data_IF_902327680044
#
_entry.id   IF_902327680044
#
_cell.length_a   1.000
_cell.length_b   1.000
_cell.length_c   1.000
_cell.angle_alpha   90.00
_cell.angle_beta   90.00
_cell.angle_gamma   90.00
#
_symmetry.space_group_name_H-M   'P 1'
#
loop_
_entity.id
_entity.type
_entity.pdbx_description
1 polymer ?
#
# COMPACT_ATOMS: atom_id res chain seq x y z
N UNK A 1 7.08 -4.95 -7.68
CA UNK A 1 7.16 -3.67 -7.37
C UNK A 1 8.58 -2.93 -6.87
N UNK A 2 8.61 -3.83 -5.18
CA UNK A 2 9.87 -3.37 -4.96
C UNK A 2 11.35 -3.67 -6.07
N UNK A 3 11.43 -4.44 -6.74
CA UNK A 3 12.95 -4.87 -7.54
C UNK A 3 12.83 -3.14 -8.10
N UNK A 4 11.70 -2.59 -8.87
CA UNK A 4 11.36 -1.33 -9.64
C UNK A 4 11.94 -0.10 -9.11
N UNK A 5 11.66 -0.06 -7.94
CA UNK A 5 11.95 1.33 -6.72
C UNK A 5 13.07 0.75 -6.13
N UNK A 6 14.02 -0.26 -6.29
CA UNK A 6 15.67 -0.69 -6.08
C UNK A 6 15.87 -0.13 -7.28
N UNK A 7 15.55 -0.37 -8.14
CA UNK A 7 16.84 -0.26 -9.91
C UNK A 7 16.96 1.29 -9.48
N UNK A 8 15.21 2.12 -9.20
CA UNK A 8 15.37 3.66 -9.47
C UNK A 8 16.35 4.20 -8.50
N UNK A 9 15.98 3.53 -7.09
CA UNK A 9 17.15 3.61 -6.30
C UNK A 9 18.87 3.83 -6.98
N UNK A 10 19.00 3.18 -7.16
CA UNK A 10 20.52 2.41 -7.92
C UNK A 10 20.58 3.56 -9.24
N UNK A 11 19.91 3.47 -10.05
CA UNK A 11 20.22 4.65 -11.45
C UNK A 11 20.03 6.24 -10.63
N UNK A 12 19.75 6.24 -9.58
CA UNK A 12 19.52 7.60 -9.00
C UNK A 12 20.52 7.99 -8.27
N UNK A 13 21.52 6.79 -7.50
CA UNK A 13 22.47 6.76 -6.80
C UNK A 13 24.07 7.13 -7.54
N UNK A 14 23.49 6.01 -8.96
CA UNK A 14 24.79 6.41 -9.95
C UNK A 14 24.97 7.82 -10.89
N UNK A 15 23.58 8.48 -11.09
CA UNK A 15 23.21 9.75 -11.26
C UNK A 15 24.02 10.87 -10.58
N UNK A 16 23.60 10.32 -9.38
CA UNK A 16 24.85 10.98 -8.57
C UNK A 16 25.98 11.57 -8.86
N UNK A 17 26.46 10.22 -8.32
CA UNK A 17 27.74 9.82 -8.17
C UNK A 17 28.48 10.61 -9.56
N UNK A 18 27.78 9.89 -10.91
CA UNK A 18 27.98 10.74 -12.05
C UNK A 18 28.80 12.24 -12.12
N UNK A 19 27.56 12.61 -11.38
CA UNK A 19 27.88 14.51 -11.25
C UNK A 19 29.56 15.22 -11.05
N UNK A 20 29.74 13.88 -10.52
CA UNK A 20 31.21 14.86 -10.21
C UNK A 20 32.02 14.94 -11.32
N UNK A 21 31.86 14.34 -12.64
CA UNK A 21 32.64 14.39 -13.60
C UNK A 21 32.24 15.65 -14.57
N UNK A 22 33.15 16.31 -14.54
CA UNK A 22 32.74 18.15 -14.88
C UNK A 22 33.51 18.88 -15.77
N UNK A 23 34.55 17.66 -17.04
CA UNK A 23 34.73 17.99 -18.16
C UNK A 23 34.90 17.34 -19.14
N UNK A 24 35.09 17.08 -20.16
CA UNK A 24 35.37 16.61 -21.46
C UNK A 24 33.82 15.87 -21.87
N UNK A 25 33.69 14.82 -23.32
CA UNK A 25 32.74 14.03 -23.54
C UNK A 25 31.95 13.31 -22.40
N UNK A 26 32.67 12.52 -21.15
CA UNK A 26 32.04 12.15 -20.09
C UNK A 26 31.08 12.91 -19.58
N UNK A 27 31.28 14.38 -19.08
CA UNK A 27 30.48 15.11 -18.73
C UNK A 27 29.52 15.12 -19.25
N UNK A 28 29.04 14.83 -20.84
CA UNK A 28 27.86 15.47 -21.76
C UNK A 28 26.85 14.25 -21.57
N UNK A 29 27.56 12.76 -21.63
CA UNK A 29 26.85 11.47 -21.27
C UNK A 29 26.37 11.46 -19.60
N UNK A 30 27.21 11.79 -18.29
CA UNK A 30 26.72 12.02 -16.97
C UNK A 30 25.00 13.27 -16.93
N UNK A 31 25.46 13.81 -18.08
CA UNK A 31 23.86 14.95 -18.06
C UNK A 31 23.00 14.19 -18.96
N UNK A 32 23.32 13.55 -19.43
CA UNK A 32 22.01 12.68 -20.33
C UNK A 32 21.60 11.74 -19.55
N UNK A 33 22.62 11.13 -18.91
CA UNK A 33 22.28 9.83 -18.21
C UNK A 33 21.19 10.22 -17.08
N UNK A 34 21.48 11.27 -16.53
CA UNK A 34 20.86 11.97 -15.69
C UNK A 34 19.62 12.72 -15.73
N UNK A 35 19.16 13.17 -16.68
CA UNK A 35 17.97 13.72 -17.43
C UNK A 35 17.19 12.75 -17.69
N UNK A 36 17.79 11.42 -17.98
CA UNK A 36 16.79 10.53 -18.54
C UNK A 36 16.65 9.72 -17.40
N UNK A 37 17.30 9.42 -16.21
CA UNK A 37 17.08 8.96 -14.99
C UNK A 37 15.95 9.69 -14.44
N UNK A 38 15.84 11.19 -14.06
CA UNK A 38 14.88 12.21 -13.79
C UNK A 38 13.07 11.73 -14.06
N UNK A 39 13.28 11.75 -15.39
CA UNK A 39 12.23 12.01 -16.49
C UNK A 39 11.45 10.73 -16.11
N UNK A 40 12.33 9.27 -16.53
CA UNK A 40 12.01 8.15 -16.03
C UNK A 40 11.50 7.57 -14.54
N UNK A 41 12.29 8.27 -13.63
CA UNK A 41 11.97 7.91 -12.26
C UNK A 41 10.47 8.97 -11.99
N UNK A 42 10.20 10.30 -12.32
CA UNK A 42 9.16 10.69 -11.94
C UNK A 42 7.47 10.16 -12.72
N UNK A 43 7.97 9.79 -14.59
CA UNK A 43 6.99 9.29 -14.96
C UNK A 43 6.94 7.83 -14.17
N UNK A 44 7.20 7.04 -13.90
CA UNK A 44 7.06 5.96 -12.74
C UNK A 44 6.30 5.57 -11.84
N UNK A 45 6.93 6.78 -10.81
CA UNK A 45 6.01 7.58 -9.26
C UNK A 45 4.73 8.13 -9.79
N UNK A 46 4.71 8.82 -11.27
CA UNK A 46 3.39 9.53 -11.18
C UNK A 46 2.24 8.82 -12.33
N UNK A 47 2.57 7.44 -12.17
CA UNK A 47 2.02 6.46 -12.82
C UNK A 47 1.56 5.55 -11.60
N UNK A 48 2.42 5.52 -10.66
CA UNK A 48 2.24 4.36 -9.11
C UNK A 48 1.22 5.18 -8.72
N UNK A 49 1.47 6.29 -8.13
CA UNK A 49 0.64 7.36 -7.40
C UNK A 49 -1.00 7.52 -8.39
N UNK A 50 -0.65 7.66 -9.44
CA UNK A 50 -2.28 7.95 -9.97
C UNK A 50 -2.97 6.15 -9.82
N UNK A 51 -2.25 5.16 -10.07
CA UNK A 51 -2.53 3.71 -9.95
C UNK A 51 -3.27 3.72 -8.50
N UNK A 52 -2.46 4.25 -7.46
CA UNK A 52 -2.70 4.23 -5.90
C UNK A 52 -3.97 4.40 -5.74
N UNK A 53 -3.98 6.08 -6.25
CA UNK A 53 -4.80 7.15 -5.65
C UNK A 53 -6.43 7.10 -6.47
N UNK A 54 -6.28 6.42 -7.34
CA UNK A 54 -7.43 6.69 -7.99
C UNK A 54 -8.24 5.83 -7.46
N UNK A 55 -9.54 6.21 -7.06
CA UNK A 55 -10.42 5.46 -5.94
C UNK A 55 -11.13 4.73 -7.55
N UNK A 56 -10.59 3.45 -7.85
CA UNK A 56 -11.43 2.28 -8.72
C UNK A 56 -12.62 2.19 -8.30
N UNK A 57 -13.87 2.46 -8.17
CA UNK A 57 -14.99 1.91 -8.34
C UNK A 57 -14.35 0.54 -9.25
N UNK A 58 -14.71 -0.43 -8.72
CA UNK A 58 -13.48 -2.02 -8.77
C UNK A 58 -14.87 -2.31 -9.51
N UNK A 59 -14.88 -2.37 -11.23
CA UNK A 59 -15.57 -3.51 -11.71
C UNK A 59 -15.76 -4.89 -10.58
N UNK A 60 -17.08 -5.31 -11.11
CA UNK A 60 -17.49 -6.54 -10.31
C UNK A 60 -16.66 -6.76 -8.86
N UNK A 61 -16.72 -6.11 -8.03
CA UNK A 61 -16.11 -5.67 -6.81
C UNK A 61 -17.89 -6.04 -6.07
N UNK A 62 -17.45 -6.38 -4.81
CA UNK A 62 -19.02 -6.41 -3.36
C UNK A 62 -17.91 -4.61 -2.75
N UNK A 63 -19.10 -4.73 -2.68
CA UNK A 63 -19.01 -3.12 -1.68
C UNK A 63 -19.23 -3.63 -0.01
N UNK A 64 -18.19 -3.09 0.52
CA UNK A 64 -17.93 -3.87 2.30
C UNK A 64 -17.93 -2.50 2.56
N UNK A 65 -19.02 -2.12 3.34
CA UNK A 65 -19.34 -1.21 4.29
C UNK A 65 -18.79 -1.46 5.78
N UNK A 66 -17.96 -1.01 6.31
CA UNK A 66 -17.11 -1.14 8.04
C UNK A 66 -17.82 0.19 8.78
N UNK A 67 -18.62 -0.36 9.43
CA UNK A 67 -19.50 1.15 10.35
C UNK A 67 -18.87 0.66 11.77
N UNK A 68 -18.24 1.82 12.75
CA UNK A 68 -17.54 1.51 13.95
C UNK A 68 -18.53 2.43 14.77
N UNK A 69 -19.32 1.54 15.56
CA UNK A 69 -20.24 1.34 16.53
C UNK A 69 -19.73 1.59 18.40
N UNK A 70 -18.30 1.87 18.59
CA UNK A 70 -17.33 1.68 19.17
C UNK A 70 -16.91 3.39 20.01
N UNK A 71 -16.99 2.86 21.09
CA UNK A 71 -17.08 4.62 21.48
C UNK A 71 -15.63 5.45 21.28
N UNK A 72 -14.36 4.65 20.44
CA UNK A 72 -13.12 4.67 20.34
C UNK A 72 -12.48 4.42 18.61
N UNK A 73 -11.83 5.27 18.02
CA UNK A 73 -11.71 5.36 16.94
C UNK A 73 -10.47 3.58 16.50
N UNK A 74 -11.31 2.84 15.80
CA UNK A 74 -10.25 1.78 15.65
C UNK A 74 -9.97 1.59 14.59
N UNK A 75 -8.94 0.78 14.62
CA UNK A 75 -8.06 0.86 12.95
C UNK A 75 -8.37 -0.44 12.54
N UNK A 76 -8.86 -0.51 11.04
CA UNK A 76 -9.96 -1.57 10.21
C UNK A 76 -8.92 -1.78 9.62
N UNK A 77 -8.91 -3.23 9.18
CA UNK A 77 -8.26 -4.37 7.89
C UNK A 77 -9.11 -5.21 7.25
N UNK A 78 -8.57 -5.73 6.20
CA UNK A 78 -9.80 -6.54 5.94
C UNK A 78 -8.89 -7.30 4.79
N UNK A 79 -9.34 -9.12 5.17
CA UNK A 79 -8.23 -9.84 5.00
C UNK A 79 -9.48 -10.86 3.86
N UNK A 80 -8.91 -11.11 2.50
CA UNK A 80 -9.71 -11.56 1.59
C UNK A 80 -8.87 -13.06 1.27
N UNK A 81 -9.05 -14.21 1.34
CA UNK A 81 -9.29 -15.77 1.24
C UNK A 81 -8.82 -15.94 -0.16
N UNK A 82 -7.92 -15.79 -0.87
CA UNK A 82 -8.39 -16.59 -2.47
C UNK A 82 -8.37 -18.17 -2.13
N UNK A 83 -8.91 -18.81 -3.16
CA UNK A 83 -9.13 -20.32 -2.71
C UNK A 83 -8.33 -21.18 -4.32
N UNK A 84 -7.29 -20.28 -4.87
CA UNK A 84 -6.77 -21.15 -5.59
C UNK A 84 -5.56 -21.84 -5.29
N UNK A 85 -6.13 -22.92 -5.25
CA UNK A 85 -5.65 -24.50 -4.94
C UNK A 85 -3.61 -24.25 -4.86
N UNK A 86 -3.37 -24.69 -3.81
CA UNK A 86 -1.77 -24.40 -3.32
C UNK A 86 -1.39 -23.18 -3.34
N UNK A 87 -1.70 -22.73 -2.32
CA UNK A 87 -0.83 -21.53 -1.44
C UNK A 87 -1.92 -20.44 -1.45
N UNK A 88 -3.06 -20.36 -0.33
CA UNK A 88 -4.00 -19.15 0.07
C UNK A 88 -3.02 -18.13 -0.11
N UNK A 89 -3.95 -17.55 -1.33
CA UNK A 89 -3.11 -15.88 -1.33
C UNK A 89 -3.85 -14.88 -0.49
N UNK A 90 -3.49 -14.69 0.42
CA UNK A 90 -4.36 -13.83 1.52
C UNK A 90 -3.72 -12.25 1.28
N UNK A 91 -4.99 -11.81 0.50
CA UNK A 91 -4.88 -10.38 0.11
C UNK A 91 -5.52 -9.26 1.59
N UNK A 92 -4.53 -8.57 1.84
CA UNK A 92 -4.87 -7.83 3.12
C UNK A 92 -4.84 -6.11 2.66
N UNK A 93 -5.69 -5.54 2.81
CA UNK A 93 -6.49 -4.16 2.70
C UNK A 93 -6.71 -3.20 4.16
N UNK A 94 -5.85 -2.30 3.98
CA UNK A 94 -6.19 -1.57 5.15
C UNK A 94 -7.14 -0.26 4.55
N UNK A 95 -8.57 -0.50 5.42
CA UNK A 95 -9.65 0.16 5.26
C UNK A 95 -9.64 1.50 6.02
N UNK A 96 -8.98 1.63 6.75
CA UNK A 96 -8.49 2.68 8.13
C UNK A 96 -8.95 2.81 9.24
N UNK A 97 -8.19 3.86 9.62
CA UNK A 97 -8.71 4.70 11.26
C UNK A 97 -10.28 5.43 11.12
N UNK A 98 -11.40 4.17 11.85
CA UNK A 98 -12.62 4.80 11.73
C UNK A 98 -13.13 5.10 12.94
N UNK A 99 -13.42 6.20 13.24
CA UNK A 99 -14.07 7.26 13.91
C UNK A 99 -15.37 6.67 14.66
N UNK A 100 -15.53 6.66 16.07
CA UNK A 100 -16.98 6.49 16.88
C UNK A 100 -18.09 7.33 15.32
N UNK A 101 -19.33 6.21 15.75
CA UNK A 101 -20.06 6.78 14.62
C UNK A 101 -20.39 7.06 13.10
N UNK A 102 -19.10 6.77 12.59
CA UNK A 102 -18.31 6.89 11.06
C UNK A 102 -18.16 5.65 10.39
N UNK A 103 -17.92 5.18 9.08
CA UNK A 103 -17.53 4.22 8.47
C UNK A 103 -17.25 5.18 7.37
N UNK A 104 -16.44 3.40 6.47
CA UNK A 104 -15.76 3.66 5.66
C UNK A 104 -16.14 2.46 4.50
N UNK A 105 -16.50 2.86 3.33
CA UNK A 105 -16.72 1.91 2.04
C UNK A 105 -15.52 1.57 2.02
N UNK A 106 -15.15 0.40 1.30
CA UNK A 106 -14.13 -0.50 0.80
C UNK A 106 -14.67 -1.50 -0.29
N UNK A 107 -14.15 -1.24 -1.39
CA UNK A 107 -14.50 -2.35 -2.58
C UNK A 107 -13.45 -3.67 -2.69
N UNK A 108 -14.51 -4.84 -2.31
CA UNK A 108 -13.44 -5.97 -2.36
C UNK A 108 -13.69 -6.90 -3.66
N UNK A 109 -12.38 -7.19 -4.23
CA UNK A 109 -12.31 -8.04 -5.70
C UNK A 109 -12.29 -9.42 -4.54
N UNK A 110 -13.66 -10.15 -5.46
CA UNK A 110 -13.61 -11.74 -4.46
C UNK A 110 -14.45 -12.51 -5.90
N UNK A 111 -13.41 -12.48 -7.16
CA UNK A 111 -13.83 -13.55 -8.03
C UNK A 111 -12.94 -14.91 -7.79
N UNK A 112 -12.01 -14.63 -6.62
CA UNK A 112 -11.81 -16.15 -6.18
C UNK A 112 -11.79 -16.23 -4.95
N UNK A 113 -12.73 -15.85 -4.35
CA UNK A 113 -12.51 -15.62 -2.87
C UNK A 113 -14.17 -15.73 -2.54
N UNK A 114 -14.60 -16.70 -1.54
CA UNK A 114 -16.12 -16.74 -0.80
C UNK A 114 -15.87 -16.52 0.49
N UNK A 115 -15.31 -15.86 1.17
CA UNK A 115 -14.91 -15.28 2.84
C UNK A 115 -13.88 -14.18 2.62
N UNK A 116 -13.86 -13.56 3.76
CA UNK A 116 -13.53 -12.68 4.21
C UNK A 116 -13.22 -12.33 5.41
N UNK A 117 -12.35 -11.82 6.15
CA UNK A 117 -12.03 -11.57 7.71
C UNK A 117 -12.34 -9.85 7.81
N UNK A 118 -12.58 -9.24 8.93
CA UNK A 118 -12.56 -8.13 9.52
C UNK A 118 -11.70 -8.09 10.80
N UNK A 119 -10.27 -7.78 11.04
CA UNK A 119 -10.09 -7.23 12.10
C UNK A 119 -9.70 -5.76 12.05
N UNK A 120 -9.96 -5.37 13.55
CA UNK A 120 -10.45 -4.16 14.51
C UNK A 120 -9.17 -4.00 15.30
N UNK A 121 -8.41 -2.86 15.38
CA UNK A 121 -6.86 -2.57 16.56
C UNK A 121 -7.38 -1.35 17.26
N UNK A 122 -7.21 -1.88 18.26
CA UNK A 122 -6.81 -0.56 19.24
C UNK A 122 -5.99 0.26 19.75
N UNK A 123 -5.66 1.01 18.73
CA UNK A 123 -3.44 1.57 18.53
C UNK A 123 -2.91 0.62 17.43
N UNK A 124 -1.91 0.39 17.71
CA UNK A 124 -0.76 -0.01 16.71
C UNK A 124 -0.59 -1.97 16.71
N UNK A 125 -1.35 -2.52 18.08
CA UNK A 125 -1.10 -3.79 18.36
C UNK A 125 -1.86 -4.73 18.99
N UNK A 126 -2.73 -4.04 18.96
CA UNK A 126 -4.13 -4.49 20.13
C UNK A 126 -5.06 -4.13 19.48
N UNK A 127 -5.08 -6.39 18.86
CA UNK A 127 -6.52 -6.68 18.43
C UNK A 127 -7.60 -6.57 19.11
N UNK A 128 -8.62 -5.87 19.39
CA UNK A 128 -9.65 -6.25 19.67
C UNK A 128 -10.71 -6.54 19.17
N UNK A 129 -11.36 -6.72 17.59
CA UNK A 129 -12.50 -6.76 16.73
C UNK A 129 -11.71 -8.26 15.99
N UNK A 130 -12.01 -9.54 15.60
CA UNK A 130 -12.18 -9.88 14.52
C UNK A 130 -13.36 -10.75 14.31
N UNK A 131 -13.72 -10.63 13.14
CA UNK A 131 -14.90 -11.66 12.86
C UNK A 131 -14.45 -12.23 11.24
N UNK A 132 -14.98 -13.41 10.99
CA UNK A 132 -15.41 -14.58 10.02
C UNK A 132 -16.41 -13.83 8.88
N UNK A 133 -16.64 -13.52 7.54
CA UNK A 133 -17.49 -13.40 6.65
C UNK A 133 -17.87 -14.58 5.69
N UNK A 134 -18.62 -15.35 5.56
CA UNK A 134 -18.39 -15.63 4.06
C UNK A 134 -19.78 -14.77 3.32
N UNK A 135 -19.26 -15.04 2.15
CA UNK A 135 -20.23 -14.31 1.10
C UNK A 135 -20.61 -15.29 -0.01
N UNK A 136 -21.86 -15.76 0.48
CA UNK A 136 -22.83 -17.02 -0.48
C UNK A 136 -23.27 -15.75 -2.25
N UNK A 137 -23.32 -15.08 -1.60
CA UNK A 137 -23.53 -14.02 -3.14
C UNK A 137 -22.86 -12.61 -3.17
N UNK A 138 -22.29 -13.09 -4.18
CA UNK A 138 -21.26 -11.78 -4.50
C UNK A 138 -21.86 -10.65 -5.28
N UNK A 139 -23.14 -10.60 -5.33
CA UNK A 139 -23.99 -9.76 -6.32
C UNK A 139 -24.31 -8.75 -5.06
N UNK A 140 -24.23 -9.26 -3.75
CA UNK A 140 -24.98 -7.80 -2.68
C UNK A 140 -23.99 -7.39 -1.86
N UNK A 141 -24.02 -6.36 -1.81
CA UNK A 141 -23.34 -5.72 -0.74
C UNK A 141 -23.10 -5.79 0.59
N UNK A 142 -21.98 -5.44 1.48
CA UNK A 142 -22.03 -6.18 2.77
C UNK A 142 -21.99 -4.92 3.56
N UNK A 143 -22.38 -4.69 4.79
CA UNK A 143 -22.96 -3.74 5.87
C UNK A 143 -22.29 -4.71 7.02
N UNK A 144 -21.21 -3.87 8.24
CA UNK A 144 -20.77 -4.55 8.63
C UNK A 144 -20.66 -3.79 10.24
N UNK A 145 -21.36 -3.79 11.31
CA UNK A 145 -21.49 -2.99 11.82
C UNK A 145 -20.97 -3.30 13.11
N UNK A 146 -19.39 -2.64 13.88
CA UNK A 146 -18.86 -3.44 14.72
C UNK A 146 -19.21 -2.23 15.92
N UNK A 147 -20.17 -3.33 16.95
CA UNK A 147 -20.95 -2.77 18.62
C UNK A 147 -19.97 -3.08 19.09
N UNK A 148 -19.61 -4.43 19.49
CA UNK A 148 -18.76 -4.93 20.38
C UNK A 148 -17.34 -4.95 20.07
N UNK A 149 -16.43 -5.06 21.11
CA UNK A 149 -15.09 -5.74 21.41
C UNK A 149 -15.72 -7.39 21.65
N UNK A 150 -14.99 -7.85 19.80
CA UNK A 150 -15.31 -9.41 19.74
C UNK A 150 -14.60 -9.97 18.64
N UNK A 151 -13.59 -11.26 19.67
CA UNK A 151 -12.54 -12.06 18.77
C UNK A 151 -13.64 -13.66 18.65
N UNK A 152 -14.23 -13.49 17.25
CA UNK A 152 -15.02 -14.87 17.12
C UNK A 152 -14.08 -16.04 16.84
N UNK A 153 -12.59 -15.79 16.73
CA UNK A 153 -11.65 -17.31 16.60
C UNK A 153 -10.34 -17.04 16.59
N UNK A 154 -9.70 -17.52 18.07
CA UNK A 154 -8.55 -17.26 18.62
C UNK A 154 -7.50 -17.52 17.54
N UNK A 155 -7.69 -18.64 16.96
CA UNK A 155 -6.71 -19.47 15.78
C UNK A 155 -6.53 -18.80 14.63
N UNK A 156 -8.30 -17.74 14.06
CA UNK A 156 -8.20 -17.36 13.09
C UNK A 156 -7.67 -15.50 13.13
N UNK A 157 -7.98 -15.21 15.11
CA UNK A 157 -7.17 -13.65 14.87
C UNK A 157 -6.03 -14.22 15.02
N UNK A 158 -5.41 -14.82 15.07
CA UNK A 158 -3.84 -15.04 15.43
C UNK A 158 -3.23 -15.15 13.67
N UNK A 159 -3.87 -15.75 13.02
CA UNK A 159 -3.41 -16.05 11.62
C UNK A 159 -3.74 -14.36 10.51
N UNK A 160 -4.68 -13.62 11.09
CA UNK A 160 -5.21 -12.60 10.82
C UNK A 160 -4.13 -11.44 10.97
N UNK A 161 -3.60 -11.40 12.31
CA UNK A 161 -2.62 -11.21 12.57
C UNK A 161 -1.23 -10.90 12.24
N UNK A 162 -0.71 -12.00 12.03
CA UNK A 162 0.58 -12.07 11.23
C UNK A 162 0.47 -11.48 10.24
N UNK A 163 -0.71 -11.26 9.22
CA UNK A 163 -0.99 -10.97 8.29
C UNK A 163 -1.13 -9.40 7.80
N UNK A 164 -1.58 -8.80 9.08
CA UNK A 164 -1.82 -7.46 9.00
C UNK A 164 -0.62 -6.93 9.66
N UNK A 165 0.60 -7.56 10.29
CA UNK A 165 1.60 -7.33 10.68
C UNK A 165 2.84 -7.65 9.34
N UNK A 166 2.63 -8.44 9.02
CA UNK A 166 3.59 -8.74 7.43
C UNK A 166 3.30 -7.94 6.72
N UNK A 167 1.79 -7.18 6.18
CA UNK A 167 1.30 -6.04 5.49
C UNK A 167 1.72 -4.74 5.62
N UNK A 168 1.67 -4.61 6.68
CA UNK A 168 2.00 -3.10 7.74
C UNK A 168 4.02 -3.42 7.30
N UNK A 169 4.68 -4.52 7.79
CA UNK A 169 6.08 -4.82 7.66
C UNK A 169 6.46 -3.82 6.32
N UNK A 170 5.71 -4.53 5.14
CA UNK A 170 6.43 -4.45 3.87
C UNK A 170 5.94 -3.26 3.43
N UNK A 171 4.89 -2.74 3.76
CA UNK A 171 4.61 -1.31 3.19
C UNK A 171 5.37 0.03 4.15
N UNK A 172 5.94 -0.39 5.27
CA UNK A 172 7.19 0.66 5.86
C UNK A 172 7.93 0.14 5.10
N UNK A 173 8.96 -0.73 4.64
CA UNK A 173 9.83 -0.62 3.86
C UNK A 173 9.42 -0.40 2.12
N UNK A 174 8.55 -0.56 1.67
CA UNK A 174 8.72 0.07 0.96
C UNK A 174 8.43 1.79 0.74
N UNK A 175 8.04 2.15 1.98
CA UNK A 175 7.80 3.87 2.22
C UNK A 175 8.98 3.90 2.67
N UNK A 176 9.87 3.50 2.95
CA UNK A 176 11.39 4.10 3.00
C UNK A 176 12.11 4.10 2.10
N UNK A 177 11.93 2.91 0.74
CA UNK A 177 12.93 3.12 -0.27
C UNK A 177 12.25 4.34 -0.73
N UNK A 178 10.83 4.29 -1.16
CA UNK A 178 10.12 5.70 -1.91
C UNK A 178 10.34 7.01 -1.83
N UNK A 179 10.68 6.82 -0.44
CA UNK A 179 11.48 8.07 0.45
C UNK A 179 12.74 8.70 0.30
N UNK A 180 13.71 7.32 0.29
CA UNK A 180 15.01 7.61 -0.11
C UNK A 180 14.76 8.40 -1.41
N UNK A 181 14.23 7.75 -2.17
CA UNK A 181 14.14 7.82 -4.09
C UNK A 181 13.66 9.13 -4.49
N UNK A 182 12.97 9.71 -3.75
CA UNK A 182 12.07 11.65 -3.31
C UNK A 182 13.28 12.22 -3.33
N UNK A 183 13.86 11.47 -2.38
CA UNK A 183 15.43 12.94 -1.56
C UNK A 183 16.54 12.56 -3.03
N UNK A 184 16.87 11.49 -3.16
CA UNK A 184 17.74 11.49 -4.41
C UNK A 184 17.28 12.52 -5.70
N UNK A 185 15.47 12.14 -6.41
CA UNK A 185 15.17 12.80 -7.34
C UNK A 185 15.69 14.10 -7.18
N UNK A 186 14.98 14.36 -5.95
CA UNK A 186 15.07 15.72 -5.51
C UNK A 186 16.44 16.45 -5.97
N UNK A 187 17.42 15.83 -4.91
CA UNK A 187 18.75 16.21 -4.95
C UNK A 187 19.44 16.53 -6.66
N UNK A 188 19.29 15.23 -7.05
CA UNK A 188 19.63 15.38 -9.05
C UNK A 188 19.04 16.41 -9.37
N UNK A 189 17.89 16.73 -9.44
CA UNK A 189 17.19 17.98 -9.93
C UNK A 189 17.66 18.88 -9.51
N UNK A 190 17.97 19.13 -8.57
CA UNK A 190 18.86 20.63 -7.81
C UNK A 190 20.05 20.77 -8.44
N UNK A 191 20.62 19.50 -8.50
CA UNK A 191 22.12 19.58 -9.31
C UNK A 191 22.27 19.94 -10.52
N UNK A 192 20.90 19.89 -11.06
CA UNK A 192 21.06 20.03 -12.80
C UNK A 192 20.75 21.62 -12.88
N UNK A 193 19.60 21.77 -11.99
CA UNK A 193 19.26 23.35 -12.36
C UNK A 193 20.14 24.10 -11.93
N UNK A 194 21.03 23.83 -10.81
CA UNK A 194 21.79 24.21 -10.28
C UNK A 194 23.19 25.16 -11.29
N UNK A 195 22.95 26.03 -11.83
CA UNK A 195 23.79 26.76 -12.84
C UNK A 195 25.38 26.52 -12.01
N UNK A 196 26.59 26.45 -13.03
CA UNK A 196 27.45 27.11 -12.27
C UNK A 196 27.40 28.25 -12.70
N UNK A 197 27.43 29.52 -11.88
CA UNK A 197 28.07 30.69 -12.14
C UNK A 197 29.72 30.12 -12.47
#
# INVERSE_FOLDING_TARGET
MVFIVLAIFWALVISLFLSKIKRGKGAEWAKLFRIVTIVFSISIFTYWFIKKSAVGIVEDSVALQVINKLPQPLDFYVITLNDTETGKVIDTKHIGNIRPEYYRIEYLKMDNSDEYWIAGYLGKKNLVYFSQHALPNKNMDQIIEVRNYINQSVKLSDLAKKQVEEYNYENIKIGIWVTLDFLLLFLNLILLIKNRK
#
